data_IF_010231029417
#
_entry.id   IF_010231029417
#
_cell.length_a   1.000
_cell.length_b   1.000
_cell.length_c   1.000
_cell.angle_alpha   90.00
_cell.angle_beta   90.00
_cell.angle_gamma   90.00
#
_symmetry.space_group_name_H-M   'P 1'
#
loop_
_entity.id
_entity.type
_entity.pdbx_description
1 polymer ?
#
# COMPACT_ATOMS: atom_id res chain seq x y z
N UNK A 1 12.72 -19.58 16.85
CA UNK A 1 11.32 -18.68 16.93
C UNK A 1 10.65 -18.75 15.37
N UNK A 2 9.82 -19.32 14.45
CA UNK A 2 9.99 -18.99 13.14
C UNK A 2 9.34 -17.66 12.73
N UNK A 3 9.99 -17.06 11.87
CA UNK A 3 9.25 -15.98 11.76
C UNK A 3 8.13 -15.77 10.35
N UNK A 4 6.50 -15.55 10.72
CA UNK A 4 5.94 -15.84 9.86
C UNK A 4 5.71 -14.79 9.12
N UNK A 5 5.94 -13.35 9.46
CA UNK A 5 6.41 -12.20 8.88
C UNK A 5 7.64 -12.12 7.95
N UNK A 6 7.64 -12.04 6.78
CA UNK A 6 8.79 -11.33 6.06
C UNK A 6 8.49 -10.13 5.21
N UNK A 7 9.46 -9.16 5.97
CA UNK A 7 9.04 -7.54 5.63
C UNK A 7 10.36 -7.62 4.35
N UNK A 8 9.94 -7.25 2.78
CA UNK A 8 10.71 -7.04 2.05
C UNK A 8 11.52 -6.14 2.02
N UNK A 9 12.60 -5.68 1.63
CA UNK A 9 13.62 -4.51 1.83
C UNK A 9 12.71 -3.86 0.26
N UNK A 10 12.65 -2.33 0.43
CA UNK A 10 12.65 -1.31 -0.74
C UNK A 10 13.39 -1.86 -2.27
N UNK A 11 13.07 -2.07 -3.22
CA UNK A 11 13.51 -2.50 -4.04
C UNK A 11 14.51 -1.52 -5.04
N UNK A 12 15.79 -2.22 -4.74
CA UNK A 12 16.86 -1.58 -5.39
C UNK A 12 17.28 -2.26 -6.42
N UNK A 13 17.65 -2.12 -7.51
CA UNK A 13 17.99 -2.79 -8.85
C UNK A 13 19.45 -3.11 -8.36
N UNK A 14 20.41 -2.37 -7.62
CA UNK A 14 22.11 -2.83 -7.51
C UNK A 14 21.82 -3.97 -5.91
N UNK A 15 20.59 -4.46 -5.12
CA UNK A 15 20.66 -5.48 -4.48
C UNK A 15 19.45 -6.48 -4.79
N UNK A 16 18.42 -6.24 -6.41
CA UNK A 16 17.84 -6.99 -6.46
C UNK A 16 17.86 -8.79 -5.88
N UNK A 17 19.33 -9.15 -6.53
CA UNK A 17 19.78 -10.51 -6.30
C UNK A 17 19.35 -10.53 -4.87
N UNK A 18 20.23 -10.11 -4.15
CA UNK A 18 20.27 -10.52 -2.67
C UNK A 18 18.53 -10.68 -1.68
N UNK A 19 17.75 -9.37 -2.48
CA UNK A 19 16.23 -9.19 -1.94
C UNK A 19 15.57 -10.71 -2.51
N UNK A 20 15.84 -11.13 -3.39
CA UNK A 20 15.09 -12.49 -4.27
C UNK A 20 15.74 -13.54 -2.91
N UNK A 21 17.15 -13.87 -2.61
CA UNK A 21 17.54 -15.07 -2.34
C UNK A 21 16.99 -14.65 -0.94
N UNK A 22 16.95 -13.39 -0.23
CA UNK A 22 15.97 -13.62 1.19
C UNK A 22 14.61 -13.74 0.92
N UNK A 23 13.99 -13.91 0.01
CA UNK A 23 12.27 -13.97 -0.08
C UNK A 23 12.12 -15.19 -0.48
N UNK A 24 12.84 -15.57 -0.87
CA UNK A 24 13.31 -17.00 -1.41
C UNK A 24 13.50 -18.27 -0.05
N UNK A 25 14.46 -17.98 0.76
CA UNK A 25 14.84 -18.31 1.72
C UNK A 25 13.19 -18.24 2.85
N UNK A 26 13.22 -17.19 2.94
CA UNK A 26 11.31 -17.42 3.58
C UNK A 26 10.52 -18.08 2.53
N UNK A 27 10.10 -18.19 1.64
CA UNK A 27 9.06 -19.10 0.74
C UNK A 27 9.77 -20.53 1.12
N UNK A 28 10.93 -20.96 1.29
CA UNK A 28 11.29 -22.26 1.47
C UNK A 28 10.53 -22.64 2.89
N UNK A 29 10.21 -22.09 4.09
CA UNK A 29 9.74 -21.77 5.30
C UNK A 29 8.30 -22.59 4.77
N UNK A 30 7.82 -22.57 4.29
CA UNK A 30 6.04 -22.21 3.36
C UNK A 30 5.72 -23.89 3.17
N UNK A 31 5.19 -24.49 3.84
CA UNK A 31 4.74 -25.69 3.40
C UNK A 31 3.32 -26.22 3.14
N UNK A 32 2.94 -26.83 2.52
CA UNK A 32 1.32 -27.43 1.99
C UNK A 32 1.49 -28.76 2.33
N UNK A 33 1.33 -29.63 3.21
CA UNK A 33 0.57 -31.02 3.79
C UNK A 33 -0.95 -31.69 3.07
N UNK A 34 -0.97 -32.60 2.91
CA UNK A 34 -2.26 -32.73 2.62
C UNK A 34 -3.28 -32.64 3.49
N UNK A 35 -2.93 -32.62 5.07
CA UNK A 35 -3.33 -32.24 5.95
C UNK A 35 -3.46 -30.67 6.86
N UNK A 36 -2.46 -29.98 6.59
CA UNK A 36 -2.08 -28.47 7.25
C UNK A 36 -1.47 -28.06 5.72
N UNK A 37 -1.96 -26.54 6.13
CA UNK A 37 -1.35 -25.42 5.10
C UNK A 37 -0.34 -24.92 6.15
N UNK A 38 1.09 -24.47 5.78
CA UNK A 38 1.64 -23.17 6.94
C UNK A 38 1.31 -21.97 5.81
N UNK A 39 1.01 -21.11 6.79
CA UNK A 39 0.88 -19.40 6.05
C UNK A 39 2.14 -18.40 6.70
N UNK A 40 2.66 -17.83 5.64
CA UNK A 40 3.10 -16.61 5.87
C UNK A 40 2.65 -15.91 5.72
N UNK A 41 3.21 -14.30 6.16
CA UNK A 41 2.54 -13.20 6.00
C UNK A 41 4.70 -11.93 5.09
N UNK A 42 3.35 -11.70 4.33
CA UNK A 42 4.30 -10.80 3.10
C UNK A 42 4.01 -9.01 3.01
N UNK A 43 4.95 -8.47 3.68
CA UNK A 43 5.16 -7.15 3.84
C UNK A 43 6.11 -6.55 2.49
N UNK A 44 5.25 -6.20 1.16
CA UNK A 44 6.19 -5.71 0.26
C UNK A 44 5.43 -4.79 -0.51
N UNK A 45 5.79 -4.48 -1.82
CA UNK A 45 4.73 -3.49 -2.81
C UNK A 45 4.45 -4.37 -3.94
N UNK A 46 3.11 -4.02 -4.08
CA UNK A 46 2.26 -4.38 -5.26
C UNK A 46 2.92 -3.88 -6.42
N UNK A 47 3.24 -4.87 -7.28
CA UNK A 47 3.13 -4.18 -8.76
C UNK A 47 2.05 -4.46 -9.75
N UNK A 48 1.75 -5.69 -10.14
CA UNK A 48 0.73 -5.79 -11.09
C UNK A 48 -0.53 -6.77 -10.60
N UNK A 49 -1.63 -6.43 -10.87
CA UNK A 49 -2.64 -7.54 -10.48
C UNK A 49 -3.51 -7.96 -12.00
N UNK A 50 -3.28 -8.62 -12.59
CA UNK A 50 -3.51 -9.95 -13.84
C UNK A 50 -4.50 -10.67 -13.79
N UNK A 51 -5.47 -10.33 -14.86
CA UNK A 51 -6.51 -11.64 -14.83
C UNK A 51 -5.70 -13.00 -15.59
N UNK A 52 -5.89 -14.21 -14.97
CA UNK A 52 -5.03 -15.40 -15.44
C UNK A 52 -6.60 -16.45 -15.52
N UNK A 53 -6.30 -17.15 -16.09
CA UNK A 53 -7.13 -18.58 -16.42
C UNK A 53 -8.15 -18.88 -15.15
N UNK A 54 -7.82 -18.91 -14.01
CA UNK A 54 -8.68 -19.46 -12.74
C UNK A 54 -8.44 -18.22 -11.77
N UNK A 55 -8.19 -17.47 -11.71
CA UNK A 55 -8.24 -15.93 -11.26
C UNK A 55 -7.68 -14.68 -11.67
N UNK A 56 -6.53 -14.64 -10.79
CA UNK A 56 -5.70 -13.45 -11.03
C UNK A 56 -3.93 -13.46 -10.30
N UNK A 57 -3.40 -13.36 -11.06
CA UNK A 57 -1.66 -13.25 -10.93
C UNK A 57 -1.59 -12.17 -10.71
N UNK A 58 -0.91 -11.83 -9.40
CA UNK A 58 -0.23 -11.03 -8.64
C UNK A 58 1.51 -10.83 -8.48
N UNK A 59 1.38 -10.23 -8.79
CA UNK A 59 3.63 -9.45 -8.59
C UNK A 59 3.84 -8.69 -7.58
N UNK A 60 4.89 -9.06 -6.74
CA UNK A 60 5.46 -7.80 -6.09
C UNK A 60 6.81 -7.40 -7.20
N UNK A 61 6.93 -5.99 -6.59
CA UNK A 61 8.11 -5.26 -7.28
C UNK A 61 9.46 -6.20 -6.91
N UNK A 62 9.61 -6.76 -5.92
CA UNK A 62 10.98 -7.19 -5.28
C UNK A 62 11.10 -8.71 -6.36
N UNK A 63 10.01 -9.09 -6.44
CA UNK A 63 10.46 -10.16 -6.91
C UNK A 63 9.75 -10.35 -8.47
N UNK A 64 10.15 -11.86 -8.65
CA UNK A 64 9.54 -12.26 -9.91
C UNK A 64 8.76 -13.49 -10.07
N UNK A 65 8.61 -13.86 -8.51
CA UNK A 65 7.12 -15.15 -8.14
C UNK A 65 6.53 -14.35 -8.48
N UNK A 66 5.21 -15.36 -9.18
CA UNK A 66 3.58 -14.94 -9.07
C UNK A 66 2.91 -15.77 -7.67
N UNK A 67 2.08 -14.57 -7.74
CA UNK A 67 1.24 -15.38 -6.60
C UNK A 67 0.00 -15.43 -6.94
N UNK A 68 -0.71 -16.13 -6.97
CA UNK A 68 -2.15 -16.44 -7.59
C UNK A 68 -3.22 -15.91 -6.38
N UNK A 69 -4.42 -15.73 -6.92
CA UNK A 69 -5.28 -14.85 -5.95
C UNK A 69 -6.67 -15.41 -6.53
N UNK A 70 -7.89 -15.34 -5.70
CA UNK A 70 -9.34 -15.59 -6.44
C UNK A 70 -10.00 -14.37 -6.72
N UNK A 71 -10.65 -14.46 -7.73
CA UNK A 71 -11.55 -13.38 -8.04
C UNK A 71 -12.09 -12.82 -6.92
N UNK A 72 -12.48 -13.52 -5.67
CA UNK A 72 -13.84 -13.05 -4.88
C UNK A 72 -12.55 -12.09 -4.08
N UNK A 73 -11.29 -12.52 -3.72
CA UNK A 73 -10.24 -11.95 -2.99
C UNK A 73 -9.84 -10.49 -3.77
N UNK A 74 -10.28 -10.45 -4.82
CA UNK A 74 -9.50 -9.78 -5.94
C UNK A 74 -10.72 -8.56 -5.90
N UNK A 75 -11.75 -8.96 -6.06
CA UNK A 75 -13.14 -8.25 -5.86
C UNK A 75 -13.43 -7.47 -4.53
N UNK A 76 -13.08 -8.25 -3.40
CA UNK A 76 -13.16 -7.27 -2.15
C UNK A 76 -12.07 -6.38 -2.23
N UNK A 77 -10.54 -6.91 -2.11
CA UNK A 77 -10.02 -5.98 -2.24
C UNK A 77 -10.05 -4.61 -2.75
N UNK A 78 -10.15 -5.16 -4.14
CA UNK A 78 -10.68 -3.30 -4.90
C UNK A 78 -11.36 -2.57 -4.25
N UNK A 79 -12.93 -3.59 -3.74
CA UNK A 79 -13.82 -2.40 -2.57
C UNK A 79 -13.32 -1.93 -1.64
N UNK A 80 -12.55 -2.57 -1.16
CA UNK A 80 -11.75 -2.19 0.48
C UNK A 80 -10.97 -0.96 0.58
N UNK A 81 -10.14 -1.28 -0.97
CA UNK A 81 -9.17 -0.29 -0.57
C UNK A 81 -8.76 0.65 -2.27
N UNK A 82 -10.06 1.19 -2.37
CA UNK A 82 -10.14 1.66 -3.87
C UNK A 82 -8.97 2.58 -4.36
N UNK A 83 -8.95 3.39 -3.27
CA UNK A 83 -8.07 4.94 -3.87
C UNK A 83 -6.56 3.78 -3.66
N UNK A 84 -6.24 2.92 -3.01
CA UNK A 84 -4.92 1.99 -3.82
C UNK A 84 -4.72 1.64 -5.36
N UNK A 85 -6.11 0.69 -5.42
CA UNK A 85 -6.55 -0.28 -6.33
C UNK A 85 -6.11 0.20 -7.42
N UNK A 86 -6.79 2.31 -7.49
CA UNK A 86 -7.36 2.94 -8.84
C UNK A 86 -5.64 3.06 -9.46
N UNK A 87 -4.47 2.90 -8.00
CA UNK A 87 -2.80 3.81 -8.88
C UNK A 87 -1.80 2.47 -8.87
N UNK A 88 -2.33 1.25 -8.91
CA UNK A 88 -2.29 -0.18 -9.52
C UNK A 88 -1.44 0.34 -10.59
N UNK A 89 -0.03 0.25 -10.91
CA UNK A 89 0.57 -0.18 -12.07
C UNK A 89 1.18 1.89 -12.15
N UNK A 90 0.36 2.63 -11.83
CA UNK A 90 1.27 4.02 -11.99
C UNK A 90 2.34 3.83 -11.14
N UNK A 91 3.78 5.13 -12.01
CA UNK A 91 4.56 5.01 -11.66
C UNK A 91 4.96 6.11 -10.51
N UNK A 92 4.10 6.81 -10.43
CA UNK A 92 3.92 8.19 -9.20
C UNK A 92 3.53 7.40 -7.95
N UNK A 93 2.99 6.82 -7.69
CA UNK A 93 2.40 6.32 -6.81
C UNK A 93 3.17 4.82 -6.29
N UNK A 94 3.30 4.16 -4.99
CA UNK A 94 3.52 2.99 -4.27
C UNK A 94 2.34 2.38 -3.89
N UNK A 95 2.24 1.09 -3.83
CA UNK A 95 1.54 0.13 -3.04
C UNK A 95 1.68 -0.45 -2.22
N UNK A 96 2.02 -0.54 -0.85
CA UNK A 96 2.25 -1.14 0.13
C UNK A 96 1.10 -2.49 0.45
N UNK A 97 1.66 -3.81 0.17
CA UNK A 97 0.75 -4.45 0.04
C UNK A 97 1.21 -5.69 1.70
N UNK A 98 -0.18 -5.65 2.64
CA UNK A 98 0.60 -6.93 3.38
C UNK A 98 -0.26 -8.17 2.73
N UNK A 99 0.59 -9.30 2.60
CA UNK A 99 0.04 -10.49 1.83
C UNK A 99 -0.28 -11.77 2.86
N UNK A 100 -0.94 -12.43 3.14
CA UNK A 100 -1.61 -13.67 3.55
C UNK A 100 -1.12 -14.90 2.73
N UNK A 101 -0.49 -15.40 2.64
CA UNK A 101 0.44 -16.31 1.68
C UNK A 101 0.57 -17.69 2.21
N UNK A 102 0.45 -18.48 1.11
CA UNK A 102 0.18 -19.94 1.41
C UNK A 102 0.82 -21.14 0.26
N UNK A 103 1.10 -22.32 -0.05
CA UNK A 103 1.30 -23.29 -1.02
C UNK A 103 -0.22 -23.51 -1.15
N UNK A 104 -0.35 -23.91 -2.93
CA UNK A 104 -0.96 -25.02 -3.49
C UNK A 104 -0.65 -26.62 -2.79
N UNK A 105 -1.14 -27.50 -3.12
CA UNK A 105 -0.84 -29.01 -3.46
C UNK A 105 0.47 -29.05 -4.71
N UNK A 106 0.21 -28.47 -5.94
CA UNK A 106 0.93 -28.46 -6.83
C UNK A 106 2.21 -27.28 -6.73
N UNK A 107 2.65 -26.61 -5.64
CA UNK A 107 3.30 -25.92 -4.97
C UNK A 107 3.37 -24.17 -5.18
N UNK A 108 2.16 -23.86 -6.34
CA UNK A 108 2.32 -22.78 -6.36
C UNK A 108 1.67 -21.63 -5.02
N UNK A 109 2.25 -20.32 -5.47
CA UNK A 109 2.15 -19.43 -4.41
C UNK A 109 0.86 -18.70 -4.62
N UNK A 110 0.20 -18.74 -3.26
CA UNK A 110 -1.37 -18.65 -3.22
C UNK A 110 -1.62 -17.42 -2.37
N UNK A 111 -1.90 -16.15 -2.23
CA UNK A 111 -2.57 -15.33 -1.82
C UNK A 111 -4.03 -15.37 -1.18
N UNK A 112 -4.12 -15.78 0.09
CA UNK A 112 -5.29 -16.19 0.58
C UNK A 112 -6.18 -14.92 0.90
N UNK A 113 -5.19 -13.69 1.70
CA UNK A 113 -5.70 -13.11 2.33
C UNK A 113 -5.31 -11.26 1.84
N UNK A 114 -5.58 -10.25 1.95
CA UNK A 114 -4.61 -9.09 1.30
C UNK A 114 -5.38 -7.67 2.01
N UNK A 115 -4.25 -6.87 2.42
CA UNK A 115 -4.04 -5.31 2.40
C UNK A 115 -3.39 -4.84 1.65
N UNK A 116 -4.20 -3.42 1.28
CA UNK A 116 -3.47 -2.49 0.35
C UNK A 116 -3.41 -1.23 1.01
N UNK A 117 -1.86 -0.40 1.14
CA UNK A 117 -1.88 1.16 1.53
C UNK A 117 -1.18 1.73 0.27
N UNK A 118 -2.24 2.77 0.04
CA UNK A 118 -1.68 4.08 -0.77
C UNK A 118 -0.13 4.81 -0.68
N UNK A 119 0.39 5.04 -0.81
CA UNK A 119 1.55 5.70 -0.49
C UNK A 119 2.33 6.40 -1.76
N UNK A 120 2.56 7.89 -0.83
CA UNK A 120 3.36 8.56 -2.50
C UNK A 120 4.62 7.56 -2.68
N UNK A 121 5.77 8.00 -3.99
CA UNK A 121 6.99 7.78 -4.08
C UNK A 121 7.93 7.25 -3.11
N UNK A 122 7.86 8.53 -2.01
CA UNK A 122 8.69 8.29 -0.76
C UNK A 122 7.65 7.18 0.19
N UNK A 123 6.87 6.37 0.16
CA UNK A 123 5.92 5.33 0.98
C UNK A 123 5.67 5.91 1.98
N UNK A 124 5.09 7.52 2.10
CA UNK A 124 4.13 8.00 2.61
C UNK A 124 2.89 8.04 2.38
N UNK A 125 1.94 7.37 3.63
CA UNK A 125 0.71 7.07 3.10
C UNK A 125 -0.29 7.77 2.42
N UNK A 126 -0.81 7.68 1.95
CA UNK A 126 -1.94 8.97 1.01
C UNK A 126 -3.14 7.98 1.38
N UNK A 127 -4.32 8.60 1.26
CA UNK A 127 -6.28 8.26 1.11
C UNK A 127 -6.68 8.55 -0.12
N UNK A 128 -5.98 9.28 -0.86
CA UNK A 128 -6.09 9.69 -2.06
C UNK A 128 -4.85 9.78 -3.81
N UNK A 129 -4.78 9.67 -5.03
CA UNK A 129 -4.25 10.09 -5.87
C UNK A 129 -3.73 11.87 -5.82
N UNK A 130 -4.65 12.73 -5.63
CA UNK A 130 -4.04 13.84 -5.04
C UNK A 130 -3.58 14.21 -3.78
N UNK A 131 -3.41 13.47 -2.97
CA UNK A 131 -2.24 13.67 -1.61
C UNK A 131 -1.08 12.54 -1.81
N UNK A 132 -0.87 11.65 -3.16
CA UNK A 132 0.35 11.37 -3.76
C UNK A 132 0.69 12.33 -4.35
N UNK A 133 -0.25 12.90 -5.49
CA UNK A 133 0.33 14.31 -6.03
C UNK A 133 1.24 15.14 -5.19
N UNK A 134 0.22 15.57 -4.20
CA UNK A 134 0.89 17.22 -3.20
C UNK A 134 1.61 16.30 -2.32
N UNK A 135 1.85 14.83 -1.82
CA UNK A 135 3.20 14.59 -0.91
C UNK A 135 4.76 14.48 -2.49
N UNK A 136 3.98 13.68 -3.18
CA UNK A 136 5.22 13.86 -4.25
C UNK A 136 5.65 15.43 -4.33
N UNK A 137 4.96 16.05 -4.85
CA UNK A 137 5.57 17.63 -5.18
C UNK A 137 6.28 18.01 -3.99
N UNK A 138 5.98 18.16 -2.37
CA UNK A 138 6.80 18.83 -1.36
C UNK A 138 7.97 17.90 -1.13
N UNK A 139 7.73 16.33 -1.49
CA UNK A 139 8.89 16.26 -1.68
C UNK A 139 10.00 16.35 -2.71
N UNK A 140 9.63 16.84 -4.00
CA UNK A 140 10.41 17.49 -4.56
C UNK A 140 10.63 18.38 -4.31
N UNK A 141 10.22 19.71 -4.28
CA UNK A 141 10.08 20.77 -3.73
C UNK A 141 11.20 21.04 -2.12
N UNK A 142 11.44 19.75 -1.50
CA UNK A 142 12.20 19.78 -0.73
C UNK A 142 11.38 20.73 0.88
N UNK A 143 10.02 20.77 0.59
CA UNK A 143 9.54 21.45 1.93
C UNK A 143 9.48 20.70 3.02
N UNK A 144 9.97 21.47 4.33
CA UNK A 144 9.68 20.32 5.49
C UNK A 144 8.21 20.64 6.07
N UNK A 145 7.80 19.30 6.02
CA UNK A 145 6.37 19.26 6.28
C UNK A 145 5.87 17.91 6.97
N UNK A 146 4.82 17.84 7.62
CA UNK A 146 4.49 16.81 8.80
C UNK A 146 2.65 16.00 7.52
N UNK A 147 2.46 15.22 7.95
CA UNK A 147 1.36 14.47 7.11
C UNK A 147 0.70 13.77 8.68
N UNK A 148 0.10 15.06 9.61
CA UNK A 148 -0.32 13.68 10.83
C UNK A 148 -1.59 13.02 10.53
N UNK A 149 -1.61 11.30 11.41
CA UNK A 149 -2.24 10.46 10.93
C UNK A 149 -2.78 10.41 11.78
N UNK A 150 -2.50 11.14 12.98
CA UNK A 150 -4.12 11.11 14.01
C UNK A 150 -4.18 12.51 14.82
N UNK A 151 -5.38 12.24 15.43
CA UNK A 151 -5.72 13.72 15.90
C UNK A 151 -4.79 13.33 17.28
N UNK A 152 -3.91 14.39 18.07
CA UNK A 152 -3.39 14.17 18.68
C UNK A 152 -4.21 15.29 19.85
N UNK A 153 -4.07 15.27 21.40
CA UNK A 153 -4.84 16.01 21.82
C UNK A 153 -4.25 17.24 22.41
N UNK A 154 -5.54 18.13 22.00
CA UNK A 154 -4.96 19.48 21.40
C UNK A 154 -5.56 20.01 20.38
N UNK A 155 -5.69 18.73 18.80
CA UNK A 155 -5.60 19.10 17.84
C UNK A 155 -7.46 19.16 17.32
N UNK A 156 -7.10 20.69 16.83
CA UNK A 156 -8.68 20.87 17.30
C UNK A 156 -9.21 20.07 15.17
N UNK A 157 -7.88 19.92 14.18
CA UNK A 157 -8.41 19.33 13.09
C UNK A 157 -7.05 18.91 12.66
N UNK A 158 -7.45 17.22 11.67
CA UNK A 158 -6.09 16.43 10.76
C UNK A 158 -6.12 17.27 9.75
N UNK A 159 -5.20 18.40 9.49
CA UNK A 159 -5.13 18.37 8.33
C UNK A 159 -3.82 17.50 7.31
N UNK A 160 -4.51 17.39 5.89
CA UNK A 160 -3.45 15.99 5.11
C UNK A 160 -2.26 16.58 5.02
N UNK A 161 -1.74 17.52 4.99
CA UNK A 161 -0.50 18.36 5.56
C UNK A 161 -0.03 19.18 6.27
N UNK A 162 0.54 19.45 6.88
CA UNK A 162 1.38 20.71 7.91
C UNK A 162 2.57 21.19 7.46
N UNK A 163 3.15 22.02 6.90
CA UNK A 163 4.13 22.66 6.43
C UNK A 163 4.72 23.68 7.68
N UNK A 164 6.22 23.41 8.40
CA UNK A 164 6.86 23.39 8.85
C UNK A 164 8.02 24.47 8.93
N UNK A 165 8.46 25.09 7.49
CA UNK A 165 9.22 25.87 7.42
C UNK A 165 8.81 27.19 6.81
N UNK A 166 7.52 27.40 7.28
CA UNK A 166 6.83 28.83 7.08
C UNK A 166 6.98 29.34 8.35
N UNK A 167 6.74 31.03 8.25
CA UNK A 167 6.97 31.71 9.70
C UNK A 167 5.99 31.26 10.94
N UNK A 168 4.38 30.60 10.56
CA UNK A 168 3.80 29.92 11.12
C UNK A 168 3.33 28.62 10.43
N UNK A 169 2.89 28.01 11.46
CA UNK A 169 2.54 26.71 11.13
C UNK A 169 1.80 26.41 10.10
N UNK A 170 1.54 25.57 8.48
CA UNK A 170 1.05 26.49 7.39
C UNK A 170 0.09 24.72 7.39
N UNK A 171 -1.01 24.52 7.67
CA UNK A 171 -2.37 23.14 6.88
C UNK A 171 -2.66 23.84 5.36
N UNK A 172 -1.98 22.48 4.68
CA UNK A 172 -2.97 22.07 3.49
C UNK A 172 -3.74 21.10 3.72
N UNK A 173 -4.91 21.26 2.82
CA UNK A 173 -5.96 20.17 2.78
C UNK A 173 -6.09 20.15 0.87
N UNK A 174 -6.33 18.83 0.97
CA UNK A 174 -5.91 17.92 -0.32
C UNK A 174 -7.54 18.05 -0.46
N UNK A 175 -8.18 18.60 -1.66
CA UNK A 175 -9.72 18.55 -2.01
C UNK A 175 -9.95 17.63 -3.24
N UNK A 176 -10.06 16.22 -2.47
CA UNK A 176 -9.67 15.32 -3.53
C UNK A 176 -11.11 14.80 -4.28
N UNK A 177 -12.38 15.05 -3.82
CA UNK A 177 -13.60 14.51 -4.28
C UNK A 177 -14.74 15.38 -4.42
N UNK A 178 -15.23 15.78 -5.43
CA UNK A 178 -16.72 16.71 -6.30
C UNK A 178 -17.61 15.96 -6.06
N UNK A 179 -17.92 15.14 -5.32
CA UNK A 179 -18.91 13.88 -5.33
C UNK A 179 -19.37 12.76 -4.53
N UNK A 180 -18.80 13.67 -2.95
CA UNK A 180 -19.43 12.93 -1.79
C UNK A 180 -20.36 14.18 -0.94
N UNK A 181 -21.36 14.38 -0.91
CA UNK A 181 -22.30 14.82 -0.12
C UNK A 181 -21.68 15.36 1.27
N UNK A 182 -21.11 14.35 2.42
CA UNK A 182 -20.62 14.58 3.36
C UNK A 182 -19.04 15.34 3.35
N UNK A 183 -18.23 15.86 2.16
CA UNK A 183 -17.68 16.42 1.64
C UNK A 183 -17.47 17.72 1.32
N UNK A 184 -19.00 18.04 0.96
CA UNK A 184 -19.14 19.33 0.87
C UNK A 184 -20.15 20.02 1.79
N UNK A 185 -20.64 19.20 2.88
CA UNK A 185 -21.07 19.37 4.23
C UNK A 185 -19.24 20.15 5.01
N UNK A 186 -18.37 19.33 5.26
CA UNK A 186 -17.37 19.62 5.67
C UNK A 186 -16.48 20.92 5.10
N UNK A 187 -16.56 20.93 3.63
CA UNK A 187 -16.08 22.32 3.68
C UNK A 187 -16.93 23.52 3.85
N UNK A 188 -18.32 23.52 4.12
CA UNK A 188 -19.16 24.38 4.26
C UNK A 188 -18.99 24.75 5.66
N UNK A 189 -18.29 24.12 6.55
CA UNK A 189 -17.83 24.15 7.97
C UNK A 189 -16.68 24.94 8.00
N UNK A 190 -15.87 24.53 7.50
CA UNK A 190 -14.42 24.56 7.21
C UNK A 190 -14.33 26.00 6.48
N UNK A 191 -14.90 26.81 5.87
CA UNK A 191 -14.50 28.08 4.85
C UNK A 191 -15.96 29.11 6.14
N UNK A 192 -16.22 29.06 6.52
CA UNK A 192 -17.29 29.89 7.72
C UNK A 192 -16.58 30.40 9.03
N UNK A 193 -15.31 29.61 8.74
CA UNK A 193 -14.23 30.15 10.18
C UNK A 193 -13.07 30.80 9.79
#
# INVERSE_FOLDING_TARGET
>A
MQSVLHVMRRYDENEAQSIVAEFDDFLGRIETTPTASQRGLVLGELRTVDASKYGFAVTLRQTKRTFFASKQLIEMAAASFRSAWAMVGDASARIVVLAVIERTKEGNLRIVDIALQLCNSSFLPCDSSYEVAMANRLVAERRRFTKPLRLENGDALLPDFQLTDTEALTAIEVYGMQGNPQYLERKKEKQAR
#
